data_IF_417736933164
#
_entry.id   IF_417736933164
#
_cell.length_a   1.000
_cell.length_b   1.000
_cell.length_c   1.000
_cell.angle_alpha   90.00
_cell.angle_beta   90.00
_cell.angle_gamma   90.00
#
_symmetry.space_group_name_H-M   'P 1'
#
loop_
_entity.id
_entity.type
_entity.pdbx_description
1 polymer ?
#
# COMPACT_ATOMS: atom_id res chain seq x y z
N UNK A 1 -44.20 12.96 8.48
CA UNK A 1 -43.86 11.31 8.85
C UNK A 1 -43.16 11.40 7.73
N UNK A 2 -41.60 11.16 7.41
CA UNK A 2 -41.05 11.13 5.90
C UNK A 2 -39.90 10.92 6.70
N UNK A 3 -38.70 9.78 6.56
CA UNK A 3 -37.68 9.10 7.14
C UNK A 3 -36.72 9.47 6.06
N UNK A 4 -35.97 10.68 6.46
CA UNK A 4 -34.74 10.84 5.87
C UNK A 4 -33.86 9.77 6.61
N UNK A 5 -32.92 9.40 5.97
CA UNK A 5 -32.27 8.37 5.86
C UNK A 5 -30.93 9.09 6.61
N UNK A 6 -30.46 8.88 7.70
CA UNK A 6 -30.01 9.75 8.72
C UNK A 6 -28.61 9.17 8.59
N UNK A 7 -27.49 9.19 7.80
CA UNK A 7 -26.10 9.11 7.79
C UNK A 7 -25.63 10.08 7.89
N UNK A 8 -25.42 10.48 9.46
CA UNK A 8 -24.63 11.90 9.73
C UNK A 8 -23.61 12.28 9.87
N UNK A 9 -22.49 11.17 8.59
CA UNK A 9 -20.94 10.69 9.16
C UNK A 9 -20.62 10.79 7.44
N UNK A 10 -21.25 10.99 6.60
CA UNK A 10 -20.70 10.85 4.90
C UNK A 10 -20.28 12.28 4.77
N UNK A 11 -20.18 13.30 5.68
CA UNK A 11 -19.25 14.33 5.26
C UNK A 11 -18.09 14.40 4.64
N UNK A 12 -18.06 14.75 3.14
CA UNK A 12 -16.44 14.94 3.14
C UNK A 12 -16.16 15.93 3.09
N UNK A 13 -14.57 15.63 4.28
CA UNK A 13 -13.41 16.56 4.12
C UNK A 13 -12.36 16.31 3.58
N UNK A 14 -11.27 17.62 3.11
CA UNK A 14 -10.07 17.59 2.57
C UNK A 14 -8.80 16.96 3.59
N UNK A 15 -8.39 16.05 3.08
CA UNK A 15 -6.96 14.93 3.48
C UNK A 15 -6.05 15.78 2.87
N UNK A 16 -4.90 15.98 4.17
CA UNK A 16 -3.67 15.77 3.07
C UNK A 16 -2.41 15.33 3.02
N UNK A 17 -2.27 14.87 2.59
CA UNK A 17 -1.47 13.55 1.97
C UNK A 17 0.06 13.47 2.40
N UNK A 18 0.61 14.89 2.14
CA UNK A 18 1.75 15.32 3.30
C UNK A 18 1.23 16.12 3.98
N UNK A 19 1.07 16.23 5.58
CA UNK A 19 0.57 17.28 6.33
C UNK A 19 0.85 18.62 6.18
N UNK A 20 0.38 19.93 6.37
CA UNK A 20 1.05 21.22 6.52
C UNK A 20 2.02 21.60 7.37
N UNK A 21 1.66 20.67 8.36
CA UNK A 21 3.00 20.77 10.12
C UNK A 21 3.74 20.10 9.37
N UNK A 22 4.03 19.55 8.21
CA UNK A 22 5.08 18.41 7.86
C UNK A 22 5.55 19.52 6.76
N UNK A 23 5.23 20.26 6.10
CA UNK A 23 5.84 21.26 5.28
C UNK A 23 4.77 20.85 3.75
N UNK A 24 4.05 19.74 3.94
CA UNK A 24 2.57 19.53 2.48
C UNK A 24 1.89 21.09 2.06
N UNK A 25 1.84 21.54 0.83
CA UNK A 25 1.01 21.77 0.42
C UNK A 25 -0.05 22.38 0.52
N UNK A 26 -1.15 22.86 0.22
CA UNK A 26 -2.50 23.17 0.58
C UNK A 26 -3.14 23.26 -0.81
N UNK A 27 -2.73 23.26 -1.51
CA UNK A 27 -2.87 22.98 -2.72
C UNK A 27 -3.79 21.41 -3.02
N UNK A 28 -4.93 21.66 -4.38
CA UNK A 28 -5.79 20.08 -4.61
C UNK A 28 -4.86 19.04 -4.98
N UNK A 29 -3.21 18.94 -5.48
CA UNK A 29 -2.66 17.97 -5.44
C UNK A 29 -1.99 17.31 -4.63
N UNK A 30 -2.03 17.69 -3.31
CA UNK A 30 -1.81 17.19 -1.99
C UNK A 30 -3.20 17.22 -1.42
N UNK A 31 -3.94 17.40 -1.78
CA UNK A 31 -5.65 16.89 -0.87
C UNK A 31 -6.16 15.41 -1.78
N UNK A 32 -6.79 15.05 -0.89
CA UNK A 32 -7.73 14.06 -1.16
C UNK A 32 -9.39 13.65 -0.25
N UNK A 33 -10.04 14.04 -0.80
CA UNK A 33 -11.53 14.23 -0.12
C UNK A 33 -11.86 12.61 0.33
N UNK A 34 -12.18 12.53 1.42
CA UNK A 34 -12.52 11.42 2.52
C UNK A 34 -13.88 11.36 3.31
N UNK A 35 -14.93 10.58 3.66
CA UNK A 35 -15.46 11.04 4.55
C UNK A 35 -15.18 10.88 5.97
N UNK A 36 -15.88 11.44 7.03
CA UNK A 36 -15.32 11.67 8.62
C UNK A 36 -14.98 10.61 8.75
N UNK A 37 -15.57 9.29 8.84
CA UNK A 37 -15.05 7.85 9.12
C UNK A 37 -13.94 7.85 8.95
N UNK A 38 -13.59 7.77 7.07
CA UNK A 38 -12.34 7.73 7.11
C UNK A 38 -11.39 8.65 7.41
N UNK A 39 -11.58 9.95 7.67
CA UNK A 39 -10.55 10.86 8.01
C UNK A 39 -10.09 10.78 9.36
N UNK A 40 -11.03 10.14 10.21
CA UNK A 40 -10.67 9.29 11.78
C UNK A 40 -9.58 8.20 11.88
N UNK A 41 -10.15 7.10 10.39
CA UNK A 41 -9.01 5.80 10.41
C UNK A 41 -7.68 6.40 9.85
N UNK A 42 -7.38 7.49 9.10
CA UNK A 42 -6.30 8.14 8.90
C UNK A 42 -5.83 8.34 10.07
N UNK A 43 -6.58 9.42 10.80
CA UNK A 43 -5.78 10.41 11.41
C UNK A 43 -5.18 9.35 13.02
N UNK A 44 -6.54 8.37 13.43
CA UNK A 44 -6.29 7.98 14.81
C UNK A 44 -6.27 5.89 14.60
N UNK A 45 -6.66 5.60 13.54
CA UNK A 45 -6.92 4.38 12.86
C UNK A 45 -5.76 3.94 12.28
N UNK A 46 -4.86 4.49 11.91
CA UNK A 46 -3.33 4.16 11.72
C UNK A 46 -3.18 3.78 10.45
N UNK A 47 -4.19 4.23 9.66
CA UNK A 47 -4.32 4.23 8.15
C UNK A 47 -3.51 5.18 7.18
N UNK A 48 -3.13 4.81 6.55
CA UNK A 48 -2.07 5.35 5.35
C UNK A 48 -2.89 5.91 4.25
N UNK A 49 -2.80 6.78 3.36
CA UNK A 49 -3.03 7.29 2.02
C UNK A 49 -1.61 7.87 1.50
N UNK A 50 -1.79 6.82 -0.08
CA UNK A 50 -0.99 6.85 -0.84
C UNK A 50 -1.34 7.07 -1.91
N UNK A 51 -0.43 8.08 -2.75
CA UNK A 51 -0.91 8.38 -4.24
C UNK A 51 -0.24 7.43 -4.90
N UNK A 52 -0.62 7.35 -5.75
CA UNK A 52 0.05 5.88 -7.07
C UNK A 52 -0.31 6.90 -8.19
N UNK A 53 0.03 6.29 -9.71
CA UNK A 53 -0.18 6.72 -10.88
C UNK A 53 -1.59 6.42 -11.65
N UNK A 54 -2.72 5.20 -10.44
CA UNK A 54 -3.62 5.09 -11.10
C UNK A 54 -4.68 5.23 -9.73
N UNK A 55 -4.13 6.88 -8.67
CA UNK A 55 -4.95 7.37 -7.69
C UNK A 55 -4.95 6.92 -6.79
N UNK A 56 -5.37 6.94 -5.60
CA UNK A 56 -5.33 6.73 -3.97
C UNK A 56 -5.71 5.71 -3.80
N UNK A 57 -4.65 5.24 -2.77
CA UNK A 57 -4.84 3.97 -1.98
C UNK A 57 -4.96 3.64 -0.40
N UNK A 58 -5.34 3.11 -0.15
CA UNK A 58 -5.69 3.12 1.48
C UNK A 58 -5.08 2.03 2.07
N UNK A 59 -3.85 2.11 2.63
CA UNK A 59 -3.26 1.18 3.33
C UNK A 59 -4.21 0.93 4.74
N UNK A 60 -3.73 -0.40 5.23
CA UNK A 60 -3.91 -0.45 6.65
C UNK A 60 -3.06 -0.48 7.51
N UNK A 61 -2.90 -0.34 8.61
CA UNK A 61 -2.05 0.07 9.48
C UNK A 61 -0.68 -1.00 9.47
N UNK A 62 -1.12 -2.72 9.39
CA UNK A 62 -0.22 -3.43 9.01
C UNK A 62 0.18 -4.13 7.90
N UNK A 63 0.07 -2.99 6.47
CA UNK A 63 0.46 -3.35 5.40
C UNK A 63 2.62 -2.91 5.46
N UNK A 64 2.83 -3.63 6.15
CA UNK A 64 4.39 -4.09 5.59
C UNK A 64 3.98 -5.06 4.78
N UNK A 65 4.57 -5.16 3.46
CA UNK A 65 3.87 -6.84 2.67
C UNK A 65 5.05 -7.43 3.60
N UNK A 66 4.61 -9.10 3.08
CA UNK A 66 6.13 -10.04 3.78
C UNK A 66 7.63 -9.60 2.56
N UNK A 67 8.09 -9.72 3.51
CA UNK A 67 9.79 -9.26 3.07
C UNK A 67 9.38 -10.27 1.38
N UNK A 68 9.95 -9.49 0.67
CA UNK A 68 10.28 -9.76 -0.61
C UNK A 68 11.78 -10.67 -0.06
N UNK A 69 12.03 -11.51 0.28
CA UNK A 69 13.37 -12.09 0.41
C UNK A 69 13.72 -13.04 -0.37
N UNK A 70 14.42 -12.26 -1.88
CA UNK A 70 15.27 -12.68 -3.16
C UNK A 70 15.90 -13.81 -2.12
N UNK A 71 15.48 -15.42 -1.91
CA UNK A 71 16.19 -16.46 -2.29
C UNK A 71 15.77 -17.32 -3.14
N UNK A 72 16.21 -17.52 -4.41
CA UNK A 72 15.77 -18.77 -5.33
C UNK A 72 16.10 -18.79 -6.50
N UNK A 73 16.78 -18.60 -7.49
CA UNK A 73 17.28 -18.40 -8.52
C UNK A 73 16.86 -20.31 -8.48
N UNK A 74 15.90 -20.65 -9.51
CA UNK A 74 15.75 -22.07 -9.75
C UNK A 74 14.83 -21.92 -11.46
N UNK A 75 15.75 -20.78 -12.23
CA UNK A 75 15.61 -21.00 -13.66
C UNK A 75 16.71 -22.11 -13.86
N UNK A 76 16.42 -23.20 -14.11
CA UNK A 76 17.32 -24.35 -14.60
C UNK A 76 18.17 -23.96 -15.62
N UNK A 77 19.43 -24.29 -15.86
CA UNK A 77 20.43 -24.52 -16.80
C UNK A 77 21.01 -25.99 -16.77
N UNK A 78 20.80 -26.49 -17.51
CA UNK A 78 21.87 -27.80 -17.75
C UNK A 78 23.26 -28.77 -17.42
N UNK A 79 23.13 -29.64 -16.71
CA UNK A 79 24.24 -30.72 -16.34
C UNK A 79 25.31 -30.46 -17.64
N UNK A 80 26.37 -30.76 -17.50
CA UNK A 80 27.28 -30.83 -18.50
C UNK A 80 27.26 -32.45 -17.80
N UNK A 81 27.53 -33.57 -17.99
CA UNK A 81 28.34 -34.81 -18.46
C UNK A 81 29.45 -35.10 -18.15
N UNK A 82 29.74 -35.67 -16.68
CA UNK A 82 31.27 -35.85 -16.20
C UNK A 82 31.74 -37.08 -17.35
N UNK A 83 32.97 -37.09 -17.66
CA UNK A 83 33.17 -38.27 -18.83
C UNK A 83 33.64 -39.17 -17.30
N UNK A 84 33.99 -40.48 -18.02
CA UNK A 84 33.51 -41.93 -17.25
C UNK A 84 35.28 -42.02 -16.83
N UNK A 85 35.56 -42.28 -15.67
CA UNK A 85 36.82 -42.50 -15.25
C UNK A 85 36.52 -44.27 -14.77
N UNK A 86 37.93 -44.57 -15.67
CA UNK A 86 37.98 -46.08 -15.63
C UNK A 86 38.47 -46.29 -14.06
N UNK A 87 38.11 -47.13 -13.05
CA UNK A 87 38.98 -47.57 -11.63
C UNK A 87 40.01 -48.48 -12.47
N UNK A 88 41.31 -48.19 -11.44
CA UNK A 88 42.33 -49.46 -12.03
C UNK A 88 42.08 -50.80 -10.61
N UNK A 89 42.00 -51.81 -11.47
CA UNK A 89 42.22 -52.84 -10.33
C UNK A 89 42.43 -53.95 -12.02
#
# INVERSE_FOLDING_TARGET
MGLGLGYPDLRSDGHHLTHWAQGGSTDLANLVNICRPHHWRVHEGGWRLIRTDEGVMALPPMALPPVADDYGSHRGSSRPRAPDTPSAG
#
